data_IF_561088747798
#
_entry.id   IF_561088747798
#
_cell.length_a   1.000
_cell.length_b   1.000
_cell.length_c   1.000
_cell.angle_alpha   90.00
_cell.angle_beta   90.00
_cell.angle_gamma   90.00
#
_symmetry.space_group_name_H-M   'P 1'
#
loop_
_entity.id
_entity.type
_entity.pdbx_description
1 polymer ?
#
# COMPACT_ATOMS: atom_id res chain seq x y z
N UNK A 1 11.81 4.54 -12.20
CA UNK A 1 11.51 4.82 -10.43
C UNK A 1 11.23 5.72 -9.76
N UNK A 2 10.61 5.96 -8.76
CA UNK A 2 10.34 7.23 -8.06
C UNK A 2 11.86 7.37 -6.86
N UNK A 3 12.03 8.59 -6.47
CA UNK A 3 12.92 8.53 -5.58
C UNK A 3 12.55 8.44 -4.47
N UNK A 4 12.95 8.24 -3.05
CA UNK A 4 11.98 8.09 -1.60
C UNK A 4 11.85 9.68 -0.94
N UNK A 5 12.47 10.51 -1.79
CA UNK A 5 11.87 12.15 -1.65
C UNK A 5 10.35 12.09 -2.16
N UNK A 6 10.50 11.39 -3.59
CA UNK A 6 9.30 11.53 -3.75
C UNK A 6 8.21 10.80 -3.18
N UNK A 7 8.26 9.61 -2.89
CA UNK A 7 7.82 8.92 -2.11
C UNK A 7 7.14 9.38 -0.68
N UNK A 8 8.34 10.21 -0.07
CA UNK A 8 7.85 10.98 1.52
C UNK A 8 6.37 11.82 0.63
N UNK A 9 7.33 12.50 -0.08
CA UNK A 9 6.31 13.86 -0.91
C UNK A 9 4.63 13.19 -1.43
N UNK A 10 4.85 12.25 -1.82
CA UNK A 10 3.46 11.11 -2.08
C UNK A 10 2.76 10.98 -1.13
N UNK A 11 3.44 10.31 -0.06
CA UNK A 11 2.59 10.12 1.44
C UNK A 11 1.99 11.30 2.60
N UNK A 12 2.53 12.46 1.98
CA UNK A 12 1.98 13.61 2.86
C UNK A 12 1.25 14.08 2.03
N UNK A 13 0.89 14.43 0.60
CA UNK A 13 0.10 14.83 -0.49
C UNK A 13 -0.92 13.68 -0.33
N UNK A 14 -1.06 12.27 -0.14
CA UNK A 14 -2.28 11.72 0.09
C UNK A 14 -2.82 11.61 1.30
N UNK A 15 -2.32 12.21 2.45
CA UNK A 15 -2.79 12.35 3.94
C UNK A 15 -3.56 13.96 4.06
N UNK A 16 -3.61 15.09 2.65
CA UNK A 16 -4.04 16.07 2.69
C UNK A 16 -3.07 17.21 3.39
N UNK A 17 -1.90 16.77 4.00
CA UNK A 17 -0.79 17.46 4.77
C UNK A 17 -0.07 18.09 4.29
N UNK A 18 0.22 19.74 4.70
CA UNK A 18 1.17 20.77 4.25
C UNK A 18 2.71 20.67 4.93
N UNK A 19 4.00 20.73 4.77
CA UNK A 19 5.36 20.55 5.10
C UNK A 19 5.41 20.47 6.34
N UNK A 20 4.57 21.22 7.04
CA UNK A 20 4.57 21.78 8.10
C UNK A 20 4.02 20.73 9.48
N UNK A 21 3.00 20.53 8.86
CA UNK A 21 1.83 19.51 9.86
C UNK A 21 2.84 18.39 9.76
N UNK A 22 2.90 17.78 8.43
CA UNK A 22 3.38 16.22 8.55
C UNK A 22 5.24 16.52 9.04
N UNK A 23 6.22 17.16 9.06
CA UNK A 23 7.05 17.45 9.79
C UNK A 23 7.12 17.14 11.26
N UNK A 24 5.84 18.09 11.65
CA UNK A 24 5.59 18.04 13.08
C UNK A 24 5.21 16.57 13.82
N UNK A 25 4.51 15.84 12.68
CA UNK A 25 4.04 14.56 13.07
C UNK A 25 4.39 13.36 13.67
N UNK A 26 6.10 13.39 12.41
CA UNK A 26 7.33 12.82 12.46
C UNK A 26 8.30 12.91 12.83
N UNK A 27 8.18 14.38 13.80
CA UNK A 27 9.25 14.54 14.99
C UNK A 27 10.74 15.51 13.98
N UNK A 28 10.15 16.52 12.71
CA UNK A 28 11.68 16.66 12.49
C UNK A 28 10.88 18.23 11.81
N UNK A 29 12.17 19.19 11.54
CA UNK A 29 11.25 20.30 11.42
C UNK A 29 11.09 20.28 9.68
N UNK A 30 10.30 21.45 9.18
CA UNK A 30 9.79 21.56 8.10
C UNK A 30 10.99 21.64 6.74
N UNK A 31 12.30 22.32 7.26
CA UNK A 31 13.22 22.68 6.73
C UNK A 31 13.70 21.11 6.19
N UNK A 32 14.10 20.32 7.11
CA UNK A 32 14.22 18.79 7.04
C UNK A 32 13.38 18.43 6.01
N UNK A 33 12.10 18.39 6.37
CA UNK A 33 10.99 17.67 5.41
C UNK A 33 11.11 18.00 3.85
N UNK A 34 11.35 18.98 3.77
CA UNK A 34 11.79 19.81 2.51
C UNK A 34 12.77 19.42 1.74
N UNK A 35 14.01 19.52 2.49
CA UNK A 35 15.13 18.68 1.93
C UNK A 35 15.15 17.66 1.39
N UNK A 36 14.75 16.78 2.54
CA UNK A 36 14.05 15.04 2.20
C UNK A 36 13.38 15.13 0.38
N UNK A 37 12.10 15.52 0.89
CA UNK A 37 11.69 16.11 -0.71
C UNK A 37 11.93 16.48 -1.80
N UNK A 38 13.22 17.08 -1.89
CA UNK A 38 14.17 17.15 -2.47
C UNK A 38 15.20 16.45 -2.93
N UNK A 39 15.43 15.52 -2.43
CA UNK A 39 16.21 14.67 -2.30
C UNK A 39 17.79 15.13 -2.36
N UNK A 40 17.99 15.78 -1.18
CA UNK A 40 19.28 16.52 -1.08
C UNK A 40 20.46 15.55 -0.13
N UNK A 41 19.12 14.93 1.02
CA UNK A 41 19.91 13.57 1.27
C UNK A 41 18.65 12.77 2.01
N UNK A 42 19.14 11.52 2.00
CA UNK A 42 18.86 10.10 2.80
C UNK A 42 17.93 10.11 3.63
N UNK A 43 16.69 10.16 4.17
CA UNK A 43 16.05 9.91 5.86
C UNK A 43 16.93 8.83 6.53
N UNK A 44 17.16 9.47 8.02
CA UNK A 44 17.04 8.53 8.82
C UNK A 44 16.36 7.00 8.71
N UNK A 45 16.91 6.08 9.34
CA UNK A 45 16.25 4.62 9.83
C UNK A 45 14.93 5.31 10.75
N UNK A 46 15.51 6.36 11.91
CA UNK A 46 14.09 6.96 12.65
C UNK A 46 12.73 7.63 11.35
N UNK A 47 13.33 8.59 10.73
CA UNK A 47 12.68 9.20 10.12
C UNK A 47 11.77 7.98 9.18
N UNK A 48 12.26 6.77 8.73
CA UNK A 48 11.58 6.10 8.15
C UNK A 48 10.80 5.26 9.50
N UNK A 49 10.86 5.25 10.18
CA UNK A 49 10.22 4.16 11.17
C UNK A 49 8.93 5.33 11.87
N UNK A 50 9.31 6.70 12.05
CA UNK A 50 8.08 7.52 12.25
C UNK A 50 7.67 7.66 11.27
N UNK A 51 7.90 8.04 9.77
CA UNK A 51 6.48 7.71 8.43
C UNK A 51 5.65 6.24 8.73
N UNK A 52 6.22 5.79 9.57
CA UNK A 52 5.95 3.51 9.17
C UNK A 52 4.62 3.81 10.33
N UNK A 53 5.00 4.26 11.26
CA UNK A 53 3.94 4.65 12.43
C UNK A 53 2.87 5.18 12.53
N UNK A 54 3.02 6.74 11.75
CA UNK A 54 1.79 7.60 11.96
C UNK A 54 1.04 7.65 9.82
N UNK A 55 1.26 6.83 9.48
CA UNK A 55 0.74 6.90 7.99
C UNK A 55 0.21 5.43 7.31
N UNK A 56 0.35 4.24 7.92
CA UNK A 56 0.57 3.09 7.71
C UNK A 56 0.85 2.73 6.33
N UNK A 57 1.87 2.73 5.88
CA UNK A 57 2.43 3.67 4.76
C UNK A 57 3.28 1.61 4.66
N UNK A 58 3.33 0.95 3.17
CA UNK A 58 4.10 -0.06 3.13
C UNK A 58 5.75 0.51 3.33
N UNK A 59 6.81 -0.28 4.19
CA UNK A 59 8.04 0.46 3.80
C UNK A 59 8.56 -0.18 2.69
N UNK A 60 8.66 -1.25 2.69
CA UNK A 60 9.12 -1.91 1.73
C UNK A 60 9.05 -0.77 0.10
N UNK A 61 7.86 -0.68 -0.17
CA UNK A 61 7.34 0.64 -1.32
C UNK A 61 8.57 1.91 -0.92
N UNK A 62 8.45 2.30 0.40
CA UNK A 62 8.97 3.86 0.88
C UNK A 62 10.26 3.64 0.92
N UNK A 63 11.32 2.35 1.22
CA UNK A 63 12.74 2.14 0.76
C UNK A 63 13.25 1.48 -0.54
N UNK A 64 12.80 0.66 -1.02
CA UNK A 64 13.06 0.30 -2.55
C UNK A 64 12.24 1.08 -3.65
N UNK A 65 11.16 1.17 -3.28
CA UNK A 65 10.38 2.45 -4.60
C UNK A 65 9.12 0.93 -5.62
N UNK A 66 9.25 -0.45 -5.06
CA UNK A 66 8.52 -1.09 -5.56
C UNK A 66 7.59 -1.16 -4.95
N UNK A 67 6.58 -0.90 -5.41
CA UNK A 67 5.00 -1.52 -4.95
C UNK A 67 5.23 -3.12 -4.71
N UNK A 68 4.82 -3.63 -3.24
CA UNK A 68 4.79 -4.86 -3.35
C UNK A 68 3.94 -5.21 -4.12
N UNK A 69 3.97 -5.31 -5.28
CA UNK A 69 3.09 -6.35 -5.96
C UNK A 69 2.47 -7.18 -5.01
N UNK A 70 0.72 -6.66 -4.78
CA UNK A 70 -0.26 -7.36 -4.35
C UNK A 70 -0.38 -8.58 -4.90
N UNK A 71 0.83 -9.73 -4.53
CA UNK A 71 0.65 -11.27 -4.35
C UNK A 71 -0.73 -11.02 -4.00
N UNK A 72 -1.72 -10.26 -3.96
CA UNK A 72 -3.22 -11.50 -3.70
C UNK A 72 -2.69 -12.74 -4.08
N UNK A 73 -1.94 -13.25 -2.64
CA UNK A 73 -1.64 -14.63 -2.77
C UNK A 73 -2.55 -15.51 -3.31
N UNK A 74 -3.72 -15.02 -3.10
CA UNK A 74 -5.20 -15.68 -3.51
C UNK A 74 -5.10 -16.41 -5.12
N UNK A 75 -4.33 -15.44 -6.06
CA UNK A 75 -4.37 -15.52 -7.27
C UNK A 75 -3.18 -15.86 -7.74
N UNK A 76 -1.96 -16.26 -6.99
CA UNK A 76 -0.69 -16.78 -7.52
C UNK A 76 -0.35 -17.96 -7.13
N UNK A 77 -1.15 -18.74 -6.08
CA UNK A 77 -0.91 -20.12 -5.63
C UNK A 77 -1.25 -20.38 -7.84
N UNK A 78 -0.27 -21.56 -8.16
CA UNK A 78 -0.65 -22.07 -9.29
C UNK A 78 -1.75 -22.86 -9.06
N UNK A 79 -2.73 -23.04 -9.43
CA UNK A 79 -4.44 -23.00 -9.47
C UNK A 79 -4.20 -24.74 -10.62
N UNK A 80 -3.70 -25.65 -10.01
CA UNK A 80 -4.08 -26.83 -10.56
C UNK A 80 -4.92 -27.20 -11.68
N UNK A 81 -5.58 -27.64 -12.42
CA UNK A 81 -6.86 -27.68 -13.27
C UNK A 81 -7.92 -28.12 -12.54
N UNK A 82 -7.86 -29.00 -11.42
CA UNK A 82 -9.00 -29.55 -10.57
C UNK A 82 -9.30 -28.50 -9.31
N UNK A 83 -8.11 -27.52 -8.56
CA UNK A 83 -8.50 -26.38 -8.26
C UNK A 83 -9.73 -25.20 -8.95
N UNK A 84 -9.53 -25.14 -10.25
CA UNK A 84 -10.38 -24.10 -11.28
C UNK A 84 -11.50 -24.70 -11.29
N UNK A 85 -11.65 -25.79 -11.44
CA UNK A 85 -13.25 -26.93 -11.56
C UNK A 85 -13.82 -26.61 -10.76
N UNK A 86 -13.01 -27.07 -8.91
CA UNK A 86 -13.75 -26.53 -8.19
C UNK A 86 -14.34 -25.73 -7.62
N UNK A 87 -13.64 -24.24 -7.82
CA UNK A 87 -14.42 -22.79 -7.49
C UNK A 87 -15.53 -22.70 -8.35
N UNK A 88 -15.11 -23.07 -10.19
CA UNK A 88 -16.35 -22.79 -11.04
C UNK A 88 -17.75 -23.66 -10.40
N UNK A 89 -17.26 -24.93 -9.74
CA UNK A 89 -18.64 -25.80 -9.08
C UNK A 89 -19.31 -24.79 -8.06
N UNK A 90 -18.31 -24.41 -7.46
CA UNK A 90 -19.14 -23.58 -6.17
C UNK A 90 -19.94 -22.32 -6.70
N UNK A 91 -19.11 -21.04 -7.53
CA UNK A 91 -20.16 -20.19 -8.11
C UNK A 91 -21.13 -20.69 -8.81
N UNK A 92 -21.06 -21.89 -9.47
CA UNK A 92 -22.35 -21.98 -10.17
C UNK A 92 -23.90 -22.71 -8.81
N UNK A 93 -23.05 -23.12 -7.87
CA UNK A 93 -24.07 -23.79 -7.14
C UNK A 93 -24.49 -22.59 -6.42
N UNK A 94 -23.88 -21.64 -6.03
CA UNK A 94 -24.35 -20.28 -5.44
C UNK A 94 -25.10 -19.61 -6.52
N UNK A 95 -25.28 -19.32 -7.44
CA UNK A 95 -26.28 -18.79 -8.75
C UNK A 95 -26.97 -19.69 -8.96
N UNK A 96 -26.91 -21.10 -8.70
CA UNK A 96 -28.76 -22.29 -8.06
C UNK A 96 -28.89 -21.89 -7.22
N UNK A 97 -28.42 -21.74 -5.70
CA UNK A 97 -29.11 -21.49 -4.47
C UNK A 97 -29.47 -19.88 -4.61
N UNK A 98 -29.38 -18.86 -5.25
CA UNK A 98 -29.79 -17.51 -5.06
C UNK A 98 -31.18 -17.53 -6.18
N UNK A 99 -31.01 -18.57 -7.40
CA UNK A 99 -32.05 -18.66 -8.19
C UNK A 99 -33.24 -19.26 -7.35
N UNK A 100 -33.05 -19.89 -6.25
CA UNK A 100 -33.82 -20.68 -5.78
C UNK A 100 -34.67 -19.87 -4.60
N UNK A 101 -33.92 -18.71 -4.21
CA UNK A 101 -33.93 -17.86 -3.36
C UNK A 101 -35.66 -17.11 -3.82
N UNK A 102 -35.26 -16.86 -5.23
CA UNK A 102 -35.81 -16.00 -6.26
C UNK A 102 -37.50 -15.96 -6.39
N UNK A 103 -37.85 -17.62 -6.43
CA UNK A 103 -38.78 -17.74 -6.65
C UNK A 103 -39.53 -18.37 -5.57
N UNK A 104 -39.24 -18.03 -4.25
CA UNK A 104 -40.14 -18.26 -2.90
C UNK A 104 -40.78 -16.73 -2.48
#
# INVERSE_FOLDING_TARGET
MSTIGQRIRTIRKTNNLNQIKFANIIGISEGTLSELEQNKYRPSLDIIIAIKENFNSHIEWLIVGDTPVSKNTIFNLAIEAQELELILCFENLLKKIEMKLLIL
#
